data_IF_250539265781
#
_entry.id   IF_250539265781
#
_cell.length_a   1.000
_cell.length_b   1.000
_cell.length_c   1.000
_cell.angle_alpha   90.00
_cell.angle_beta   90.00
_cell.angle_gamma   90.00
#
_symmetry.space_group_name_H-M   'P 1'
#
loop_
_entity.id
_entity.type
_entity.pdbx_description
1 polymer ?
#
# COMPACT_ATOMS: atom_id res chain seq x y z
N UNK A 1 21.08 -5.07 2.95
CA UNK A 1 21.33 -6.48 2.94
C UNK A 1 21.92 -6.27 4.57
N UNK A 2 22.14 -5.16 5.02
CA UNK A 2 23.04 -5.60 6.32
C UNK A 2 21.39 -5.61 7.58
N UNK A 3 20.47 -5.71 6.96
CA UNK A 3 19.40 -6.17 7.51
C UNK A 3 19.60 -7.18 8.90
N UNK A 4 19.12 -6.98 9.99
CA UNK A 4 19.55 -7.70 11.55
C UNK A 4 18.24 -8.59 11.05
N UNK A 5 18.76 -9.98 11.98
CA UNK A 5 17.78 -11.17 11.85
C UNK A 5 15.99 -10.81 13.03
N UNK A 6 16.57 -9.72 13.63
CA UNK A 6 15.80 -9.18 14.86
C UNK A 6 14.34 -7.80 14.13
N UNK A 7 15.72 -7.06 13.34
CA UNK A 7 14.54 -5.91 12.80
C UNK A 7 14.15 -6.67 11.34
N UNK A 8 14.65 -7.89 11.23
CA UNK A 8 13.95 -8.65 10.33
C UNK A 8 12.46 -9.39 10.95
N UNK A 9 12.44 -9.60 11.89
CA UNK A 9 11.60 -10.56 12.35
C UNK A 9 10.41 -9.41 13.03
N UNK A 10 10.76 -8.55 13.65
CA UNK A 10 10.56 -7.13 13.87
C UNK A 10 9.07 -6.14 13.15
N UNK A 11 10.01 -6.46 11.78
CA UNK A 11 9.48 -6.03 10.80
C UNK A 11 8.28 -6.70 10.43
N UNK A 12 8.33 -8.21 10.03
CA UNK A 12 7.35 -9.15 9.11
C UNK A 12 6.24 -9.22 10.05
N UNK A 13 7.02 -9.12 11.83
CA UNK A 13 5.52 -9.61 12.74
C UNK A 13 4.31 -8.29 12.57
N UNK A 14 4.78 -6.77 12.83
CA UNK A 14 4.28 -5.85 12.31
C UNK A 14 3.48 -5.60 11.37
N UNK A 15 4.19 -5.75 9.80
CA UNK A 15 3.80 -5.10 8.88
C UNK A 15 3.19 -6.02 7.93
N UNK A 16 3.04 -7.49 8.78
CA UNK A 16 2.65 -8.27 7.85
C UNK A 16 1.76 -9.53 8.50
N UNK A 17 2.34 -10.24 9.34
CA UNK A 17 1.73 -11.47 10.54
C UNK A 17 0.64 -10.55 11.06
N UNK A 18 0.71 -9.14 11.88
CA UNK A 18 -0.12 -8.50 12.15
C UNK A 18 -1.98 -8.70 11.69
N UNK A 19 -1.20 -8.72 10.41
CA UNK A 19 -2.67 -8.76 9.30
C UNK A 19 -3.48 -10.05 9.24
N UNK A 20 -2.64 -10.82 9.25
CA UNK A 20 -3.35 -12.21 9.62
C UNK A 20 -3.43 -13.03 10.56
N UNK A 21 -2.87 -12.49 11.48
CA UNK A 21 -3.41 -12.70 13.17
C UNK A 21 -4.77 -12.05 13.16
N UNK A 22 -5.28 -10.64 12.94
CA UNK A 22 -6.51 -9.96 13.06
C UNK A 22 -7.49 -10.31 11.99
N UNK A 23 -7.13 -10.95 10.54
CA UNK A 23 -7.73 -11.87 10.14
C UNK A 23 -8.67 -13.55 10.55
N UNK A 24 -7.94 -14.45 12.15
CA UNK A 24 -8.21 -15.16 12.69
C UNK A 24 -8.78 -15.00 13.53
N UNK A 25 -8.86 -13.93 13.83
CA UNK A 25 -9.16 -13.17 15.46
C UNK A 25 -10.58 -12.54 14.71
N UNK A 26 -10.98 -11.84 13.93
CA UNK A 26 -11.93 -11.58 12.96
C UNK A 26 -12.83 -11.99 12.66
N UNK A 27 -12.51 -13.46 11.59
CA UNK A 27 -13.44 -14.77 11.19
C UNK A 27 -14.73 -14.85 11.55
N UNK A 28 -14.48 -15.19 13.17
CA UNK A 28 -15.44 -16.12 13.27
C UNK A 28 -16.44 -15.05 14.37
N UNK A 29 -16.09 -13.88 13.98
CA UNK A 29 -17.39 -12.71 14.40
C UNK A 29 -17.83 -11.91 13.01
N UNK A 30 -17.03 -12.20 12.22
CA UNK A 30 -18.02 -11.72 11.08
C UNK A 30 -18.66 -12.00 10.31
N UNK A 31 -19.80 -11.42 9.97
CA UNK A 31 -21.10 -11.86 9.10
C UNK A 31 -20.66 -12.26 7.56
N UNK A 32 -21.52 -13.14 7.18
CA UNK A 32 -21.96 -12.90 5.84
C UNK A 32 -21.59 -11.92 4.88
N UNK A 33 -21.20 -11.75 4.09
CA UNK A 33 -20.78 -10.80 3.00
C UNK A 33 -19.91 -9.67 3.79
N UNK A 34 -19.11 -9.87 4.82
CA UNK A 34 -18.55 -8.93 5.54
C UNK A 34 -16.93 -8.58 4.60
N UNK A 35 -16.02 -7.56 4.49
CA UNK A 35 -15.32 -6.94 4.02
C UNK A 35 -14.00 -6.75 5.19
N UNK A 36 -12.92 -7.02 4.74
CA UNK A 36 -11.74 -6.96 5.07
C UNK A 36 -10.49 -5.54 3.80
N UNK A 37 -10.14 -5.13 4.31
CA UNK A 37 -9.12 -4.31 4.04
C UNK A 37 -7.73 -3.63 4.93
N UNK A 38 -6.50 -4.31 3.96
CA UNK A 38 -4.98 -3.47 4.65
C UNK A 38 -4.80 -2.48 3.40
N UNK A 39 -4.06 -2.02 4.11
CA UNK A 39 -2.76 -1.05 3.33
C UNK A 39 -1.43 -1.34 3.16
N UNK A 40 -0.94 -1.51 1.84
CA UNK A 40 -0.38 -1.71 1.85
C UNK A 40 0.95 -0.94 0.76
N UNK A 41 1.67 -0.94 -0.27
CA UNK A 41 2.50 0.47 -0.60
C UNK A 41 3.21 -0.04 -1.87
N UNK A 42 3.68 0.64 -2.90
CA UNK A 42 3.78 -0.05 -4.48
C UNK A 42 5.71 -0.61 -3.98
N UNK A 43 6.18 -0.18 -2.86
CA UNK A 43 7.60 -0.53 -2.58
C UNK A 43 7.41 -2.41 -2.66
N UNK A 44 6.33 -3.02 -2.55
CA UNK A 44 6.24 -4.64 -2.62
C UNK A 44 6.31 -4.79 -3.81
N UNK A 45 6.35 -3.80 -4.86
CA UNK A 45 6.12 -4.73 -6.31
C UNK A 45 7.46 -3.83 -7.07
N UNK A 46 8.05 -2.82 -6.81
CA UNK A 46 9.61 -2.15 -6.71
C UNK A 46 10.20 -1.18 -5.48
N UNK A 47 11.11 -1.52 -5.93
CA UNK A 47 12.71 -0.58 -5.19
C UNK A 47 12.66 0.61 -5.07
N UNK A 48 11.67 0.95 -3.70
CA UNK A 48 11.83 2.05 -3.50
C UNK A 48 13.41 2.59 -2.31
N UNK A 49 14.17 3.83 -2.65
CA UNK A 49 15.45 4.09 -1.70
C UNK A 49 14.49 4.52 -0.35
N UNK A 50 15.49 3.68 0.46
CA UNK A 50 15.37 3.60 2.02
C UNK A 50 14.26 2.97 2.27
N UNK A 51 13.34 2.28 1.40
CA UNK A 51 12.32 1.62 2.10
C UNK A 51 12.38 0.03 2.62
N UNK A 52 13.59 -0.71 2.05
CA UNK A 52 14.05 -1.89 2.13
C UNK A 52 13.57 -2.76 2.81
N UNK A 53 13.80 -3.77 4.00
CA UNK A 53 13.38 -4.92 4.45
C UNK A 53 11.38 -4.24 4.36
N UNK A 54 11.11 -3.07 4.89
CA UNK A 54 9.60 -2.88 4.61
C UNK A 54 8.73 -3.18 3.32
N UNK A 55 9.73 -3.17 1.96
CA UNK A 55 9.22 -3.61 1.01
C UNK A 55 8.89 -5.28 0.70
N UNK A 56 9.68 -5.95 1.08
CA UNK A 56 9.38 -7.00 1.96
C UNK A 56 8.65 -7.98 2.84
N UNK A 57 8.29 -6.89 3.72
CA UNK A 57 6.82 -7.03 4.41
C UNK A 57 5.81 -6.64 3.81
N UNK A 58 5.56 -5.62 2.80
CA UNK A 58 4.63 -5.34 1.98
C UNK A 58 4.31 -7.06 0.72
N UNK A 59 5.30 -7.21 0.21
CA UNK A 59 4.80 -7.80 -0.63
C UNK A 59 4.40 -9.55 0.29
N UNK A 60 5.29 -9.81 1.16
CA UNK A 60 4.43 -10.71 1.93
C UNK A 60 3.09 -10.31 2.32
N UNK A 61 2.84 -9.36 2.90
CA UNK A 61 1.11 -9.16 3.16
C UNK A 61 0.07 -8.85 1.77
N UNK A 62 0.45 -8.90 0.83
CA UNK A 62 -0.24 -9.05 -0.35
C UNK A 62 -0.24 -10.33 -0.52
N UNK A 63 0.89 -11.06 -0.66
CA UNK A 63 0.34 -12.47 -0.61
C UNK A 63 -0.56 -12.97 0.42
N UNK A 64 -0.40 -12.34 1.57
CA UNK A 64 -1.21 -12.94 2.52
C UNK A 64 -2.99 -12.79 2.20
N UNK A 65 -2.92 -11.62 1.41
CA UNK A 65 -4.34 -11.00 1.65
C UNK A 65 -4.62 -12.13 0.22
N UNK A 66 -4.08 -12.53 -0.38
CA UNK A 66 -5.04 -13.65 -1.31
C UNK A 66 -5.25 -14.74 -0.61
N UNK A 67 -4.33 -15.10 0.23
CA UNK A 67 -4.04 -16.61 0.80
C UNK A 67 -5.63 -16.21 1.83
N UNK A 68 -5.81 -15.19 2.66
CA UNK A 68 -6.57 -14.99 3.58
C UNK A 68 -8.29 -14.66 2.71
N UNK A 69 -8.26 -14.21 1.49
CA UNK A 69 -9.21 -13.97 0.59
C UNK A 69 -9.80 -15.25 0.23
N UNK A 70 -8.73 -16.29 0.04
CA UNK A 70 -9.25 -17.79 -0.40
C UNK A 70 -9.60 -18.29 1.24
N UNK A 71 -8.91 -18.23 2.07
CA UNK A 71 -9.89 -19.18 3.15
C UNK A 71 -10.95 -18.17 3.76
N UNK A 72 -11.14 -16.82 3.76
CA UNK A 72 -12.28 -16.69 4.18
C UNK A 72 -13.13 -16.23 3.64
N UNK A 73 -13.16 -16.67 1.76
CA UNK A 73 -14.53 -16.34 1.30
C UNK A 73 -15.46 -17.44 1.56
N UNK A 74 -15.00 -18.92 1.85
CA UNK A 74 -15.82 -19.42 2.20
C UNK A 74 -17.25 -19.22 2.94
N UNK A 75 -16.84 -18.34 4.04
CA UNK A 75 -17.53 -17.58 4.94
C UNK A 75 -18.32 -16.42 3.85
N UNK A 76 -17.88 -16.43 2.55
CA UNK A 76 -18.64 -14.94 2.00
C UNK A 76 -18.36 -13.48 2.50
N UNK A 77 -16.73 -13.79 2.92
CA UNK A 77 -15.94 -12.56 3.52
C UNK A 77 -15.38 -12.57 2.26
N UNK A 78 -15.18 -11.05 2.17
CA UNK A 78 -13.77 -10.27 1.60
C UNK A 78 -12.55 -9.59 1.75
N UNK A 79 -11.41 -9.90 1.77
CA UNK A 79 -10.20 -9.52 1.76
C UNK A 79 -9.45 -8.78 0.63
N UNK A 80 -9.50 -7.51 0.76
CA UNK A 80 -8.31 -6.70 -0.64
C UNK A 80 -7.29 -5.73 0.23
N UNK A 81 -6.50 -5.36 -0.46
CA UNK A 81 -5.42 -4.14 -0.14
C UNK A 81 -5.71 -3.18 -0.74
N UNK A 82 -5.11 -1.95 -0.60
CA UNK A 82 -5.11 -0.81 -1.52
C UNK A 82 -3.50 -0.25 -1.22
N UNK A 83 -2.98 -0.36 -2.70
CA UNK A 83 -1.89 0.55 -2.50
C UNK A 83 -1.94 1.99 -2.57
N UNK A 84 -2.13 2.30 -1.64
CA UNK A 84 -1.92 4.53 -1.72
C UNK A 84 -0.56 4.72 -1.86
N UNK A 85 -0.43 5.87 -2.92
CA UNK A 85 0.56 6.55 -3.17
C UNK A 85 1.16 7.02 -1.98
N UNK A 86 2.09 8.20 -2.21
CA UNK A 86 2.82 9.18 -0.77
C UNK A 86 1.44 10.28 0.16
N UNK A 87 1.24 9.89 0.99
CA UNK A 87 0.71 11.05 1.66
C UNK A 87 1.29 11.47 3.14
N UNK A 88 0.82 12.51 3.15
CA UNK A 88 1.74 13.34 4.43
C UNK A 88 0.70 12.95 5.29
N UNK A 89 1.34 11.71 6.62
CA UNK A 89 1.11 11.27 7.53
C UNK A 89 2.03 11.39 8.63
N UNK A 90 1.39 11.35 9.78
CA UNK A 90 2.88 11.17 11.25
C UNK A 90 3.61 10.12 10.95
N UNK A 91 2.79 8.76 10.66
CA UNK A 91 3.97 7.71 10.30
C UNK A 91 4.78 8.18 8.99
N UNK A 92 4.50 8.78 8.07
CA UNK A 92 5.14 9.04 6.83
C UNK A 92 6.36 10.04 7.24
N UNK A 93 6.44 11.20 8.22
CA UNK A 93 7.34 11.83 8.89
C UNK A 93 8.25 11.66 9.53
N UNK A 94 8.23 10.29 9.67
CA UNK A 94 9.56 9.23 10.02
C UNK A 94 10.19 9.03 8.70
N UNK A 95 10.01 8.92 7.70
CA UNK A 95 10.55 8.43 6.75
C UNK A 95 11.47 10.15 6.29
N UNK A 96 12.91 9.30 5.92
CA UNK A 96 14.07 10.20 5.79
C UNK A 96 13.39 10.99 4.19
N UNK A 97 13.70 12.18 3.77
CA UNK A 97 13.54 13.02 2.71
C UNK A 97 12.16 12.32 2.61
N UNK A 98 11.17 12.74 2.66
CA UNK A 98 9.93 12.13 2.51
C UNK A 98 9.26 13.17 1.85
N UNK A 99 9.49 14.49 1.85
CA UNK A 99 8.79 15.88 0.84
C UNK A 99 9.69 15.60 -0.55
N UNK A 100 10.65 15.05 -0.66
CA UNK A 100 11.49 15.17 -1.98
C UNK A 100 10.49 13.48 -2.60
N UNK A 101 9.87 12.76 -1.60
CA UNK A 101 9.49 11.71 -1.94
C UNK A 101 7.87 12.08 -2.21
N UNK A 102 7.28 13.16 -2.06
CA UNK A 102 6.06 13.82 -2.56
C UNK A 102 6.00 14.84 -3.66
N UNK A 103 7.13 15.15 -3.59
CA UNK A 103 7.53 16.33 -5.01
C UNK A 103 7.49 15.39 -5.55
N UNK A 104 8.65 14.35 -6.03
CA UNK A 104 9.06 13.32 -7.07
C UNK A 104 7.58 13.18 -7.55
N UNK A 105 7.00 12.30 -6.95
CA UNK A 105 5.13 11.70 -7.05
C UNK A 105 4.45 12.80 -7.79
N UNK A 106 4.16 14.15 -7.69
CA UNK A 106 3.74 15.17 -8.24
C UNK A 106 4.27 15.05 -9.63
N UNK A 107 5.43 15.75 -9.51
CA UNK A 107 6.11 15.54 -10.76
C UNK A 107 6.31 14.57 -11.96
N UNK A 108 6.08 13.50 -11.33
CA UNK A 108 6.01 12.23 -11.99
C UNK A 108 4.74 11.44 -12.47
N UNK A 109 4.11 11.32 -11.64
CA UNK A 109 2.71 10.52 -12.03
C UNK A 109 1.61 11.02 -12.81
N UNK A 110 0.74 10.57 -13.81
CA UNK A 110 -0.08 10.64 -14.49
C UNK A 110 -1.21 11.84 -13.99
N UNK A 111 -1.51 11.77 -12.99
CA UNK A 111 -2.41 13.18 -12.41
C UNK A 111 -1.84 14.28 -11.69
N UNK A 112 -0.43 14.42 -11.88
CA UNK A 112 0.46 15.67 -11.57
C UNK A 112 -0.14 15.89 -10.33
N UNK A 113 -0.24 15.30 -9.12
CA UNK A 113 -0.64 15.32 -7.30
C UNK A 113 -0.17 14.31 -7.03
N UNK A 114 -0.47 14.58 -5.61
CA UNK A 114 -0.44 13.52 -4.42
C UNK A 114 -2.11 13.22 -4.40
N UNK A 115 -1.75 12.31 -4.10
CA UNK A 115 -3.43 11.19 -3.73
C UNK A 115 -3.59 12.06 -1.92
N UNK A 116 -4.90 11.92 -1.70
CA UNK A 116 -5.32 12.82 -0.56
C UNK A 116 -5.75 11.03 0.23
N UNK A 117 -5.73 11.54 1.68
CA UNK A 117 -6.87 10.28 2.42
C UNK A 117 -7.84 10.48 2.47
N UNK A 118 -8.61 11.82 1.87
CA UNK A 118 -10.07 11.00 1.25
C UNK A 118 -10.13 10.43 0.33
N UNK A 119 -8.95 10.26 -0.82
CA UNK A 119 -9.14 9.13 -1.59
C UNK A 119 -9.11 7.85 -1.37
N UNK A 120 -8.16 7.66 -0.49
CA UNK A 120 -7.65 6.33 -0.24
C UNK A 120 -9.34 6.15 0.92
N UNK A 121 -9.89 6.83 1.61
CA UNK A 121 -10.82 6.59 2.21
C UNK A 121 -11.86 6.22 1.56
N UNK A 122 -12.26 6.86 0.36
CA UNK A 122 -13.55 6.49 -0.22
C UNK A 122 -13.45 5.59 -1.03
N UNK A 123 -12.17 5.16 -1.81
CA UNK A 123 -12.13 3.78 -2.34
C UNK A 123 -11.97 2.65 -0.97
N UNK A 124 -11.59 2.71 0.16
CA UNK A 124 -11.89 1.91 1.13
C UNK A 124 -12.95 1.63 1.22
N UNK A 125 -14.38 2.33 1.11
CA UNK A 125 -15.71 2.52 1.76
C UNK A 125 -16.06 1.84 0.58
N UNK A 126 -16.02 1.61 -0.80
CA UNK A 126 -16.30 1.13 -1.50
C UNK A 126 -15.95 -0.26 -1.65
N UNK A 127 -14.81 -0.61 -1.51
CA UNK A 127 -14.29 -1.94 -0.62
C UNK A 127 -15.12 -2.76 0.13
N UNK A 128 -15.38 -1.96 1.19
CA UNK A 128 -16.24 -2.55 2.32
C UNK A 128 -17.59 -2.34 1.91
N UNK A 129 -18.34 -1.66 1.05
CA UNK A 129 -19.85 -1.18 0.84
C UNK A 129 -20.10 -2.62 -0.27
N UNK A 130 -21.56 -2.86 -0.42
CA UNK A 130 -22.08 -3.85 -1.68
C UNK A 130 -21.46 -3.27 -3.11
N UNK A 131 -20.96 -2.18 -3.15
CA UNK A 131 -20.67 -1.40 -4.41
C UNK A 131 -18.78 -2.72 -5.06
N UNK A 132 -18.25 -3.16 -3.76
CA UNK A 132 -17.33 -4.42 -3.97
C UNK A 132 -17.44 -5.94 -3.84
N UNK A 133 -18.48 -6.12 -4.10
CA UNK A 133 -19.38 -7.83 -3.98
C UNK A 133 -18.44 -8.69 -4.27
N UNK A 134 -18.23 -8.00 -5.61
CA UNK A 134 -17.33 -9.25 -6.94
C UNK A 134 -16.00 -8.46 -6.46
N UNK A 135 -15.23 -7.89 -5.68
CA UNK A 135 -13.86 -7.71 -5.54
C UNK A 135 -13.21 -8.62 -4.18
N UNK A 136 -12.91 -9.44 -4.63
CA UNK A 136 -11.27 -9.76 -3.19
C UNK A 136 -10.21 -10.21 -3.87
N UNK A 137 -9.21 -10.45 -3.03
CA UNK A 137 -8.20 -11.04 -3.18
C UNK A 137 -6.91 -10.04 -3.65
N UNK A 138 -7.82 -8.25 -4.17
CA UNK A 138 -6.90 -7.52 -5.00
C UNK A 138 -6.58 -6.62 -4.54
N UNK A 139 -4.99 -5.94 -5.05
CA UNK A 139 -4.56 -4.87 -4.51
C UNK A 139 -5.08 -3.71 -5.66
N UNK A 140 -5.71 -2.85 -5.03
CA UNK A 140 -6.00 -2.05 -5.45
C UNK A 140 -5.18 -0.51 -5.57
N UNK A 141 -4.44 0.21 -6.83
CA UNK A 141 -4.17 1.21 -6.53
C UNK A 141 -4.82 2.24 -6.45
N UNK A 142 -4.50 3.25 -5.14
CA UNK A 142 -4.14 4.36 -5.20
C UNK A 142 -3.78 5.79 -5.27
N UNK A 143 -3.28 5.97 -6.22
CA UNK A 143 -1.89 6.69 -5.82
C UNK A 143 -1.81 7.93 -7.52
N UNK A 144 -2.66 7.71 -7.82
CA UNK A 144 -2.96 8.66 -8.91
C UNK A 144 -1.66 8.30 -10.46
N UNK A 145 -1.97 6.98 -10.20
CA UNK A 145 -1.01 6.53 -11.47
C UNK A 145 0.52 6.43 -11.37
N UNK A 146 0.61 6.61 -10.23
CA UNK A 146 2.16 6.29 -10.31
C UNK A 146 2.96 5.29 -10.48
N UNK A 147 2.21 4.22 -10.49
CA UNK A 147 2.50 2.64 -10.35
C UNK A 147 2.75 1.91 -12.06
N UNK A 148 2.07 2.74 -12.43
CA UNK A 148 1.99 2.76 -14.35
C UNK A 148 3.52 2.82 -14.84
N UNK A 149 4.35 4.15 -13.97
CA UNK A 149 5.19 5.08 -14.73
C UNK A 149 6.44 3.55 -15.13
N UNK A 150 7.11 3.68 -15.97
CA UNK A 150 8.24 3.14 -15.72
C UNK A 150 9.36 4.24 -16.07
N UNK A 151 9.23 5.89 -16.37
CA UNK A 151 10.57 6.44 -16.64
C UNK A 151 9.96 7.57 -16.27
N UNK A 152 11.04 8.64 -15.72
CA UNK A 152 10.40 10.29 -15.58
C UNK A 152 9.76 10.90 -15.90
N UNK A 153 8.74 11.78 -15.88
CA UNK A 153 7.70 12.47 -16.76
C UNK A 153 9.11 13.62 -17.73
N UNK A 154 8.81 13.66 -18.96
CA UNK A 154 9.79 14.03 -19.74
C UNK A 154 9.51 15.59 -19.60
N UNK A 155 8.21 16.21 -19.47
CA UNK A 155 7.65 17.41 -19.44
C UNK A 155 8.26 18.41 -18.56
N UNK A 156 8.40 17.54 -17.23
CA UNK A 156 9.14 18.00 -15.72
C UNK A 156 10.94 17.85 -15.77
N UNK A 157 11.40 17.12 -16.61
CA UNK A 157 12.81 16.48 -16.66
C UNK A 157 14.03 17.92 -15.81
N UNK A 158 13.16 18.92 -15.96
CA UNK A 158 13.96 20.21 -15.30
C UNK A 158 14.02 20.10 -14.16
N UNK A 159 12.89 20.45 -13.69
CA UNK A 159 12.17 20.60 -12.61
C UNK A 159 12.66 19.38 -11.65
N UNK A 160 12.48 18.27 -12.05
CA UNK A 160 13.11 17.01 -11.64
C UNK A 160 14.10 17.19 -11.19
N UNK A 161 15.28 17.46 -11.88
CA UNK A 161 16.81 17.65 -11.90
C UNK A 161 16.92 18.50 -11.13
N UNK A 162 16.11 19.63 -11.12
CA UNK A 162 16.47 21.05 -10.16
C UNK A 162 15.96 20.51 -8.79
N UNK A 163 15.52 19.48 -8.19
CA UNK A 163 14.80 18.91 -6.89
C UNK A 163 15.85 18.05 -6.91
N UNK A 164 16.39 17.19 -7.46
CA UNK A 164 17.65 16.29 -7.35
C UNK A 164 19.29 17.16 -6.70
N UNK A 165 19.15 18.05 -7.10
CA UNK A 165 20.22 19.34 -6.85
C UNK A 165 20.18 19.51 -5.41
N UNK A 166 19.04 19.61 -4.77
CA UNK A 166 18.89 20.39 -3.52
C UNK A 166 19.19 19.09 -2.58
#
# INVERSE_FOLDING_TARGET
IDTTRDNFKMTMEISCFSFIEACKYASPIMNEGGSIVTLTYMGSERVLPNYNIMGVAKAALEASVRYAAMDMGKQGVRVNAISAGPIKTLAASGIGDFRKILHWNELNCPLHRNVTQEEVGMTTMALLSPCGTGITGEVIHVDCGYHIQGMLCLDNAAETAAMLSE
#
